data_IF_255574302706
#
_entry.id   IF_255574302706
#
_cell.length_a   1.000
_cell.length_b   1.000
_cell.length_c   1.000
_cell.angle_alpha   90.00
_cell.angle_beta   90.00
_cell.angle_gamma   90.00
#
_symmetry.space_group_name_H-M   'P 1'
#
loop_
_entity.id
_entity.type
_entity.pdbx_description
1 polymer ?
#
# COMPACT_ATOMS: atom_id res chain seq x y z
N UNK A 1 -0.11 10.70 7.66
CA UNK A 1 0.58 11.72 6.60
C UNK A 1 0.05 11.62 5.61
N UNK A 2 0.04 12.58 4.58
CA UNK A 2 -0.73 13.19 3.55
C UNK A 2 -0.01 13.16 2.07
N UNK A 3 -0.78 12.30 1.64
CA UNK A 3 0.37 11.79 0.25
C UNK A 3 -0.85 13.01 -1.13
N UNK A 4 -1.14 14.12 -0.56
CA UNK A 4 -2.02 15.02 -2.20
C UNK A 4 -1.12 15.44 -2.90
N UNK A 5 -0.76 14.59 -3.87
CA UNK A 5 0.30 14.95 -5.04
C UNK A 5 -0.13 14.67 -5.93
N UNK A 6 0.50 14.86 -7.52
CA UNK A 6 -0.11 14.85 -8.38
C UNK A 6 -0.29 13.24 -9.09
N UNK A 7 0.74 12.31 -8.58
CA UNK A 7 0.61 11.05 -8.94
C UNK A 7 -0.29 10.23 -8.23
N UNK A 8 -0.96 10.81 -7.19
CA UNK A 8 -2.12 10.31 -6.25
C UNK A 8 -3.45 10.98 -6.47
N UNK A 9 -4.50 9.91 -6.42
CA UNK A 9 -5.74 10.22 -6.46
C UNK A 9 -6.47 11.15 -5.13
N UNK A 10 -7.32 11.57 -5.23
CA UNK A 10 -7.37 12.27 -4.27
C UNK A 10 -7.87 11.60 -3.16
N UNK A 11 -7.34 12.43 -1.85
CA UNK A 11 -7.83 11.65 -0.66
C UNK A 11 -8.33 12.37 0.35
N UNK A 12 -9.58 11.81 0.47
CA UNK A 12 -10.81 11.89 1.10
C UNK A 12 -10.05 11.78 2.96
N UNK A 13 -9.57 13.42 3.41
CA UNK A 13 -9.73 13.30 4.80
C UNK A 13 -10.77 12.62 5.66
N UNK A 14 -11.94 12.61 5.43
CA UNK A 14 -12.72 12.35 6.20
C UNK A 14 -13.59 10.85 5.79
N UNK A 15 -12.33 9.79 5.32
CA UNK A 15 -12.26 8.42 5.23
C UNK A 15 -12.37 7.96 6.59
N UNK A 16 -13.16 7.06 6.87
CA UNK A 16 -14.01 6.70 8.17
C UNK A 16 -12.35 6.30 8.78
N UNK A 17 -11.39 5.56 8.40
CA UNK A 17 -10.10 5.16 8.95
C UNK A 17 -9.54 6.39 9.52
N UNK A 18 -9.13 7.60 8.64
CA UNK A 18 -8.42 8.32 9.23
C UNK A 18 -9.24 9.15 10.19
N UNK A 19 -10.74 9.50 10.01
CA UNK A 19 -11.30 10.38 10.81
C UNK A 19 -11.62 9.67 12.28
N UNK A 20 -12.05 8.50 12.33
CA UNK A 20 -11.65 7.36 13.80
C UNK A 20 -10.37 7.53 14.58
N UNK A 21 -9.66 7.59 14.13
CA UNK A 21 -8.61 7.33 14.25
C UNK A 21 -8.12 8.83 15.03
N UNK A 22 -8.28 10.38 14.27
CA UNK A 22 -8.54 11.10 14.94
C UNK A 22 -9.05 11.74 15.94
N UNK A 23 -10.36 11.21 15.87
CA UNK A 23 -11.45 11.43 16.76
C UNK A 23 -10.76 10.49 18.64
N UNK A 24 -10.13 9.40 17.71
CA UNK A 24 -10.29 8.60 19.06
C UNK A 24 -8.76 9.55 19.64
N UNK A 25 -8.49 9.82 19.57
CA UNK A 25 -6.78 10.82 19.44
C UNK A 25 -7.16 12.14 20.39
N UNK A 26 -8.45 12.62 19.44
CA UNK A 26 -8.94 14.07 20.19
C UNK A 26 -10.03 13.60 21.52
N UNK A 27 -10.54 12.30 21.41
CA UNK A 27 -11.39 11.91 23.27
C UNK A 27 -10.21 11.43 23.65
N UNK A 28 -8.93 10.82 23.87
CA UNK A 28 -8.56 10.78 24.92
C UNK A 28 -7.18 11.40 24.83
N UNK A 29 -7.47 12.67 24.71
CA UNK A 29 -6.49 13.90 25.11
C UNK A 29 -5.07 13.77 24.34
N UNK A 30 -4.96 13.30 23.21
CA UNK A 30 -3.49 12.51 22.92
C UNK A 30 -2.87 14.01 21.59
N UNK A 31 -1.95 13.75 21.17
CA UNK A 31 -1.34 14.86 20.48
C UNK A 31 -1.51 13.91 19.01
N UNK A 32 -1.66 14.87 17.75
CA UNK A 32 -2.32 14.26 16.17
C UNK A 32 -1.38 15.55 15.72
N UNK A 33 -0.21 14.79 14.89
CA UNK A 33 0.54 15.29 13.72
C UNK A 33 0.21 15.32 12.67
N UNK A 34 0.09 15.84 11.81
CA UNK A 34 0.01 15.80 9.84
C UNK A 34 1.33 16.24 9.21
N UNK A 35 1.65 15.36 8.81
CA UNK A 35 2.93 15.60 7.48
C UNK A 35 2.55 14.98 5.97
N UNK A 36 2.88 16.63 5.53
CA UNK A 36 2.72 16.73 4.00
C UNK A 36 3.77 15.49 3.65
N UNK A 37 3.94 14.26 2.91
CA UNK A 37 4.50 14.06 1.89
C UNK A 37 4.73 14.09 0.55
N UNK A 38 5.62 15.14 0.17
CA UNK A 38 6.10 15.57 -1.20
C UNK A 38 7.26 15.96 -1.48
N UNK A 39 8.29 16.10 -2.18
CA UNK A 39 9.64 15.97 -2.02
C UNK A 39 10.29 16.62 -1.25
N UNK A 40 9.73 17.65 -0.31
CA UNK A 40 10.28 18.26 0.92
C UNK A 40 9.27 18.10 2.03
N UNK A 41 9.03 16.40 2.31
CA UNK A 41 8.09 16.41 3.92
C UNK A 41 8.55 17.48 4.76
N UNK A 42 7.17 17.80 4.93
CA UNK A 42 7.07 18.63 6.68
C UNK A 42 5.74 18.39 7.72
N UNK A 43 5.92 18.63 8.64
CA UNK A 43 5.09 18.33 9.89
C UNK A 43 4.28 19.69 9.47
N UNK A 44 3.14 20.34 9.01
CA UNK A 44 2.40 21.21 8.69
C UNK A 44 1.33 21.55 9.86
N UNK A 45 1.54 20.52 11.13
CA UNK A 45 0.27 20.06 11.93
C UNK A 45 0.71 20.06 12.97
N UNK A 46 0.80 20.40 14.18
CA UNK A 46 0.84 19.28 15.40
C UNK A 46 0.32 20.21 16.54
N UNK A 47 -0.87 19.21 16.74
CA UNK A 47 -2.08 19.52 17.82
C UNK A 47 -1.83 18.71 19.23
N UNK A 48 -1.34 19.19 20.28
CA UNK A 48 -1.90 18.14 21.41
C UNK A 48 -3.06 18.85 21.77
N UNK A 49 -3.89 17.57 22.56
CA UNK A 49 -5.08 18.02 22.89
C UNK A 49 -5.10 18.48 24.53
N UNK A 50 -5.96 18.81 25.19
CA UNK A 50 -5.94 19.24 26.41
C UNK A 50 -6.91 18.73 27.13
N UNK A 51 -7.18 18.10 28.10
CA UNK A 51 -8.35 17.77 28.79
C UNK A 51 -9.11 18.52 29.23
N UNK A 52 -10.80 19.25 29.39
CA UNK A 52 -11.18 20.16 29.18
C UNK A 52 -11.04 20.44 30.85
N UNK A 53 -11.02 21.45 31.04
CA UNK A 53 -10.96 22.45 32.59
C UNK A 53 -11.82 22.37 33.28
N UNK A 54 -13.43 22.35 32.52
CA UNK A 54 -14.32 21.88 33.47
C UNK A 54 -14.30 20.38 33.75
N UNK A 55 -14.77 19.87 35.24
CA UNK A 55 -14.50 19.10 36.06
C UNK A 55 -16.69 18.08 35.74
N UNK A 56 -16.48 17.31 35.64
CA UNK A 56 -18.27 16.55 35.66
C UNK A 56 -18.79 17.02 34.24
N UNK A 57 -18.30 17.10 33.45
CA UNK A 57 -18.68 17.61 32.08
C UNK A 57 -19.31 16.04 31.91
N UNK A 58 -20.64 15.78 31.02
CA UNK A 58 -21.05 14.68 30.14
C UNK A 58 -20.52 13.89 29.13
N UNK A 59 -20.75 12.92 29.12
CA UNK A 59 -20.10 12.00 28.17
C UNK A 59 -20.40 12.84 26.66
N UNK A 60 -21.65 13.22 26.65
CA UNK A 60 -22.07 13.98 25.15
C UNK A 60 -21.43 14.85 25.01
N UNK A 61 -21.32 16.07 25.75
CA UNK A 61 -20.23 17.10 25.68
C UNK A 61 -19.03 16.84 25.56
N UNK A 62 -18.39 16.14 25.75
CA UNK A 62 -16.84 15.16 25.70
C UNK A 62 -16.47 14.68 24.58
N UNK A 63 -17.58 13.98 24.01
CA UNK A 63 -17.83 13.77 22.49
C UNK A 63 -17.90 14.66 21.74
N UNK A 64 -18.62 15.79 22.25
CA UNK A 64 -18.97 17.03 20.68
C UNK A 64 -17.75 17.70 20.98
N UNK A 65 -17.02 17.87 21.74
CA UNK A 65 -15.99 18.88 22.05
C UNK A 65 -14.59 17.74 21.35
N UNK A 66 -14.35 16.23 21.13
CA UNK A 66 -13.44 15.74 20.73
C UNK A 66 -14.06 15.45 18.62
N UNK A 67 -15.36 15.68 18.22
CA UNK A 67 -15.45 15.78 17.54
C UNK A 67 -15.70 17.39 16.67
N UNK A 68 -15.88 18.24 17.12
CA UNK A 68 -15.54 19.82 16.90
C UNK A 68 -13.50 20.09 16.65
N UNK A 69 -12.93 19.01 17.54
CA UNK A 69 -11.59 19.32 17.26
C UNK A 69 -10.98 18.45 16.44
N UNK A 70 -11.65 17.55 16.07
CA UNK A 70 -11.15 16.56 15.00
C UNK A 70 -11.25 17.05 13.82
N UNK A 71 -12.77 17.71 13.22
CA UNK A 71 -13.00 18.52 12.24
C UNK A 71 -12.08 19.88 11.97
N UNK A 72 -11.70 20.12 13.37
CA UNK A 72 -10.81 21.57 12.74
C UNK A 72 -9.52 20.75 12.50
N UNK A 73 -8.53 19.48 12.55
CA UNK A 73 -7.70 18.84 12.32
C UNK A 73 -7.91 18.53 10.68
N UNK A 74 -9.02 17.83 11.04
CA UNK A 74 -9.60 17.58 9.28
C UNK A 74 -9.25 18.40 8.55
N UNK A 75 -9.47 19.72 8.70
CA UNK A 75 -10.32 21.10 7.94
C UNK A 75 -8.73 21.55 7.47
N UNK A 76 -7.23 21.16 8.67
CA UNK A 76 -6.06 21.59 8.09
C UNK A 76 -5.65 20.32 7.16
N UNK A 77 -5.86 18.92 7.40
CA UNK A 77 -5.19 18.16 5.92
C UNK A 77 -5.74 18.74 4.78
N UNK A 78 -7.12 19.27 4.59
CA UNK A 78 -7.71 20.05 2.97
C UNK A 78 -6.84 21.30 2.89
N UNK A 79 -6.26 21.93 3.72
CA UNK A 79 -5.93 23.19 3.51
C UNK A 79 -4.64 23.60 2.90
N UNK A 80 -3.90 22.46 4.05
CA UNK A 80 -2.66 22.79 4.14
C UNK A 80 -1.28 21.48 3.71
N UNK A 81 -2.24 20.28 3.58
CA UNK A 81 -1.73 18.62 3.13
C UNK A 81 -1.28 18.56 1.67
N UNK A 82 -1.82 19.50 0.97
CA UNK A 82 -1.58 19.33 -0.53
C UNK A 82 0.39 19.58 -0.98
N UNK A 83 0.87 18.84 -1.83
CA UNK A 83 1.88 18.68 -1.66
C UNK A 83 2.47 20.42 -2.55
N UNK A 84 3.80 20.63 -1.74
CA UNK A 84 4.27 22.63 -2.23
C UNK A 84 5.55 22.04 -3.10
N UNK A 85 6.21 21.19 -3.03
CA UNK A 85 7.47 20.66 -3.52
C UNK A 85 7.37 19.53 -4.92
N UNK A 86 7.80 19.50 -5.82
CA UNK A 86 8.01 18.65 -7.02
C UNK A 86 8.50 17.79 -6.47
N UNK A 87 8.05 15.98 -6.61
CA UNK A 87 8.77 15.07 -6.55
C UNK A 87 7.59 14.02 -4.68
N UNK A 88 8.09 13.08 -4.57
CA UNK A 88 7.31 12.89 -3.64
C UNK A 88 8.43 11.86 -2.86
N UNK A 89 8.65 11.98 -1.48
CA UNK A 89 9.90 11.00 -0.31
C UNK A 89 8.92 10.69 0.64
N UNK A 90 8.47 9.84 0.24
CA UNK A 90 7.67 9.08 1.31
C UNK A 90 8.10 8.10 2.12
N UNK A 91 9.30 7.81 2.23
CA UNK A 91 10.39 7.44 3.42
C UNK A 91 10.91 8.71 4.14
N UNK A 92 11.55 9.66 3.52
CA UNK A 92 11.48 11.00 4.53
C UNK A 92 9.97 11.47 5.31
N UNK A 93 9.13 11.41 4.71
CA UNK A 93 7.60 11.52 5.01
C UNK A 93 7.77 10.73 6.03
N UNK A 94 7.68 9.35 6.48
CA UNK A 94 7.37 8.42 7.32
C UNK A 94 8.69 8.90 8.17
N UNK A 95 9.85 9.22 8.57
CA UNK A 95 10.61 9.24 9.07
C UNK A 95 10.49 10.45 10.38
N UNK A 96 9.87 12.02 9.45
CA UNK A 96 9.69 12.83 10.30
C UNK A 96 7.99 12.31 11.02
N UNK A 97 7.05 12.01 10.80
CA UNK A 97 6.00 10.97 11.20
C UNK A 97 6.64 10.39 12.69
N UNK A 98 7.41 9.77 12.26
CA UNK A 98 7.98 8.31 13.42
C UNK A 98 8.71 9.39 14.46
N UNK A 99 9.31 10.27 14.06
CA UNK A 99 10.00 11.49 14.88
C UNK A 99 9.01 12.14 15.45
N UNK A 100 7.71 13.08 14.58
CA UNK A 100 6.96 13.09 15.72
C UNK A 100 6.06 12.40 17.11
N UNK A 101 6.18 10.97 16.82
CA UNK A 101 5.32 9.97 17.56
C UNK A 101 6.39 9.45 18.79
N UNK A 102 7.73 9.34 18.44
CA UNK A 102 8.73 9.11 19.26
C UNK A 102 8.70 10.10 20.43
N UNK A 103 8.42 11.50 20.25
CA UNK A 103 8.19 12.94 20.76
C UNK A 103 7.08 12.80 22.19
N UNK A 104 6.35 11.70 21.70
CA UNK A 104 4.96 11.19 22.75
C UNK A 104 5.05 10.28 23.96
N UNK A 105 5.35 10.80 25.31
CA UNK A 105 5.47 9.85 26.02
C UNK A 105 3.50 8.92 26.54
N UNK A 106 3.84 8.03 25.46
CA UNK A 106 2.42 7.63 25.14
C UNK A 106 2.96 5.87 25.34
N UNK A 107 2.02 5.33 25.05
CA UNK A 107 2.67 3.60 24.86
C UNK A 107 1.58 3.54 23.63
N UNK A 108 0.74 3.95 23.38
CA UNK A 108 -0.36 3.87 22.10
C UNK A 108 -0.15 4.67 21.05
N UNK A 109 0.59 4.28 19.57
CA UNK A 109 1.15 4.91 18.85
C UNK A 109 0.72 4.96 17.50
N UNK A 110 -0.11 5.10 16.56
CA UNK A 110 -0.69 4.98 15.15
C UNK A 110 -0.04 6.27 14.45
N UNK A 111 0.65 5.44 12.88
CA UNK A 111 0.66 6.09 12.18
C UNK A 111 -0.14 6.11 11.15
N UNK A 112 -1.06 6.67 10.38
CA UNK A 112 -1.71 6.60 9.29
C UNK A 112 -0.91 7.30 7.60
N UNK A 113 -0.68 6.73 6.76
CA UNK A 113 0.00 6.94 5.64
C UNK A 113 -1.09 6.63 4.36
N UNK A 114 -1.69 7.83 4.60
CA UNK A 114 -2.62 7.78 2.75
C UNK A 114 -1.97 8.61 2.01
N UNK A 115 -1.36 7.88 1.19
CA UNK A 115 -0.11 7.55 0.16
C UNK A 115 -0.15 6.30 -0.67
N UNK A 116 -0.04 6.77 -2.17
CA UNK A 116 0.33 5.37 -3.07
C UNK A 116 1.77 5.18 -2.41
N UNK A 117 2.85 5.37 -2.07
CA UNK A 117 4.14 4.82 -1.82
C UNK A 117 4.63 4.77 -2.80
N UNK A 118 4.56 5.26 -4.30
CA UNK A 118 5.47 5.60 -5.03
C UNK A 118 6.20 6.50 -5.38
N UNK A 119 7.12 6.84 -4.67
CA UNK A 119 8.60 7.35 -3.95
C UNK A 119 8.96 7.93 -5.39
N UNK A 120 9.44 9.43 -5.72
CA UNK A 120 10.05 9.65 -7.24
C UNK A 120 11.75 10.30 -6.65
N UNK A 121 12.04 10.22 -4.80
CA UNK A 121 12.96 11.23 -5.00
C UNK A 121 13.47 10.29 -3.42
N UNK A 122 14.75 10.72 -3.13
CA UNK A 122 14.88 10.11 -1.46
C UNK A 122 15.76 8.79 -1.43
N UNK A 123 16.06 7.95 -0.89
CA UNK A 123 16.64 6.68 -1.27
C UNK A 123 16.00 5.65 -1.67
N UNK A 124 14.26 5.89 -2.00
CA UNK A 124 13.69 4.82 -2.31
C UNK A 124 12.88 5.84 -3.35
N UNK A 125 14.04 5.72 -4.63
CA UNK A 125 13.13 6.50 -5.60
C UNK A 125 12.91 5.47 -6.95
N UNK A 126 12.05 5.37 -7.13
CA UNK A 126 11.32 4.41 -8.26
C UNK A 126 11.49 5.04 -9.99
N UNK A 127 11.94 5.97 -9.45
CA UNK A 127 12.05 6.89 -11.18
C UNK A 127 13.76 6.52 -11.40
N UNK A 128 14.64 6.33 -10.50
CA UNK A 128 15.88 6.35 -10.69
C UNK A 128 16.37 4.90 -10.74
N UNK A 129 15.85 4.46 -9.85
CA UNK A 129 16.50 2.60 -8.97
C UNK A 129 15.86 1.86 -9.51
N UNK A 130 16.34 0.45 -10.10
CA UNK A 130 15.54 -0.71 -10.80
C UNK A 130 14.74 -1.50 -9.28
N UNK A 131 14.25 -1.00 -8.69
CA UNK A 131 13.01 -1.33 -7.31
C UNK A 131 12.35 -2.39 -7.41
N UNK A 132 11.86 -2.35 -8.78
CA UNK A 132 10.92 -3.37 -9.09
C UNK A 132 11.76 -4.62 -9.59
N UNK A 133 12.80 -4.45 -9.92
CA UNK A 133 13.46 -5.77 -10.45
C UNK A 133 14.61 -6.21 -9.27
N UNK A 134 14.74 -5.01 -8.39
CA UNK A 134 15.85 -5.45 -7.41
C UNK A 134 15.23 -6.24 -5.94
N UNK A 135 15.74 -7.32 -5.36
CA UNK A 135 15.45 -7.92 -4.47
C UNK A 135 15.18 -6.95 -3.00
N UNK A 136 14.32 -7.34 -2.82
CA UNK A 136 13.92 -6.97 -1.56
C UNK A 136 14.79 -6.93 -0.24
N UNK A 137 15.35 -7.61 -0.23
CA UNK A 137 16.52 -7.78 0.61
C UNK A 137 17.52 -6.78 0.59
N UNK A 138 17.92 -6.99 -0.74
CA UNK A 138 18.62 -6.12 -1.06
C UNK A 138 18.56 -4.78 -0.95
N UNK A 139 17.27 -3.89 -1.59
CA UNK A 139 16.78 -2.52 -0.96
C UNK A 139 17.04 -2.64 0.57
N UNK A 140 16.19 -3.10 1.24
CA UNK A 140 16.42 -3.17 3.11
C UNK A 140 17.98 -2.98 3.51
N UNK A 141 18.94 -3.84 2.95
CA UNK A 141 20.28 -4.21 3.03
C UNK A 141 20.99 -2.50 2.73
N UNK A 142 20.79 -2.09 1.96
CA UNK A 142 21.04 -0.49 1.28
C UNK A 142 20.15 0.16 1.97
N UNK A 143 19.46 0.73 2.79
CA UNK A 143 18.67 1.42 3.60
C UNK A 143 19.45 1.26 5.10
N UNK A 144 19.73 0.02 5.57
CA UNK A 144 20.69 -0.36 6.57
C UNK A 144 21.87 0.30 7.16
N UNK A 145 22.86 0.33 5.97
CA UNK A 145 23.55 0.86 5.55
C UNK A 145 23.88 2.44 5.43
N UNK A 146 22.58 2.89 4.75
CA UNK A 146 22.54 4.69 4.55
C UNK A 146 22.08 4.92 5.91
N UNK A 147 21.91 4.01 7.00
CA UNK A 147 20.76 4.67 8.35
C UNK A 147 19.69 5.24 7.88
N UNK A 148 19.09 4.48 6.36
CA UNK A 148 17.72 5.57 6.40
C UNK A 148 16.23 4.84 6.74
N UNK A 149 16.47 3.40 7.63
CA UNK A 149 15.49 3.11 8.07
C UNK A 149 14.68 4.52 9.49
N UNK A 150 13.53 4.34 9.15
CA UNK A 150 13.32 5.24 9.93
C UNK A 150 12.78 4.00 11.59
N UNK A 151 13.32 4.77 13.07
CA UNK A 151 12.24 4.02 13.79
C UNK A 151 10.60 4.04 14.19
N UNK A 152 10.86 2.85 14.18
CA UNK A 152 8.93 2.79 14.71
C UNK A 152 8.68 2.05 15.14
N UNK A 153 9.62 1.52 16.44
CA UNK A 153 9.06 0.70 17.59
C UNK A 153 8.00 1.20 18.27
N UNK A 154 6.97 0.18 18.52
CA UNK A 154 5.66 0.19 19.60
C UNK A 154 4.80 1.03 18.51
N UNK A 155 4.78 1.40 17.07
CA UNK A 155 4.21 2.09 16.06
C UNK A 155 2.83 1.07 16.07
N UNK A 156 2.05 1.14 15.69
CA UNK A 156 0.56 0.58 15.21
C UNK A 156 0.56 1.36 13.44
N UNK A 157 0.73 1.03 12.25
CA UNK A 157 0.89 1.51 10.87
C UNK A 157 -0.50 0.87 10.26
N UNK A 158 -1.28 2.09 9.78
CA UNK A 158 -2.10 1.73 8.80
C UNK A 158 -1.89 2.38 7.23
N UNK A 159 -1.25 1.80 6.23
CA UNK A 159 -1.28 2.25 4.52
C UNK A 159 -2.93 2.17 4.12
N UNK A 160 -3.17 3.15 3.56
CA UNK A 160 -3.97 3.88 3.09
C UNK A 160 -3.75 3.89 1.57
N UNK A 161 -3.96 3.20 0.20
CA UNK A 161 -4.29 3.45 -1.01
C UNK A 161 -2.83 3.35 -1.67
N UNK A 162 -2.07 2.45 -1.12
CA UNK A 162 -0.76 1.66 -1.87
C UNK A 162 -0.94 1.52 -3.32
N UNK A 163 0.39 1.97 -4.01
CA UNK A 163 0.42 1.73 -5.66
C UNK A 163 -1.14 2.42 -6.64
N UNK A 164 -1.90 2.70 -5.60
CA UNK A 164 -3.35 3.44 -6.25
C UNK A 164 -2.83 4.90 -6.73
N UNK A 165 -2.30 5.26 -8.10
CA UNK A 165 -1.82 6.18 -8.60
C UNK A 165 -2.93 6.61 -9.33
N UNK A 166 -2.83 7.54 -9.64
CA UNK A 166 -3.38 8.66 -10.94
C UNK A 166 -2.90 9.51 -12.17
N UNK A 167 -3.73 9.69 -12.74
CA UNK A 167 -2.54 10.32 -14.27
C UNK A 167 -2.23 12.04 -13.82
N UNK A 168 -1.05 11.55 -14.24
CA UNK A 168 -0.18 11.45 -15.65
C UNK A 168 0.11 9.88 -15.69
N UNK A 169 0.57 9.54 -14.40
CA UNK A 169 1.14 8.28 -13.67
C UNK A 169 0.01 6.86 -14.06
N UNK A 170 0.77 6.38 -14.94
CA UNK A 170 -0.34 5.14 -15.31
C UNK A 170 -0.35 4.55 -14.48
N UNK A 171 -1.39 3.63 -14.24
CA UNK A 171 -1.38 2.60 -13.06
C UNK A 171 -0.33 1.74 -13.23
N UNK A 172 0.41 1.12 -11.92
CA UNK A 172 0.69 -0.30 -12.03
C UNK A 172 0.26 -1.07 -12.55
N UNK A 173 0.99 -2.13 -13.03
CA UNK A 173 0.55 -3.54 -13.22
C UNK A 173 0.27 -4.27 -11.59
N UNK A 174 -0.63 -5.41 -11.58
CA UNK A 174 -0.35 -5.76 -10.18
C UNK A 174 0.23 -6.94 -9.60
N UNK A 175 1.99 -7.16 -10.53
CA UNK A 175 3.07 -7.52 -10.06
C UNK A 175 3.80 -6.18 -9.46
N UNK A 176 3.78 -5.08 -10.67
CA UNK A 176 4.34 -4.26 -9.26
C UNK A 176 3.84 -3.77 -8.03
N UNK A 177 2.41 -3.77 -8.15
CA UNK A 177 1.57 -3.31 -7.12
C UNK A 177 2.01 -4.12 -5.75
N UNK A 178 2.02 -5.60 -6.31
CA UNK A 178 2.77 -6.51 -5.21
C UNK A 178 4.03 -6.30 -4.42
N UNK A 179 4.63 -6.20 -5.35
CA UNK A 179 6.64 -5.37 -5.02
C UNK A 179 6.47 -4.69 -4.29
N UNK A 180 5.73 -3.30 -4.79
CA UNK A 180 5.13 -2.15 -3.93
C UNK A 180 5.54 -1.90 -2.91
N UNK A 181 4.60 -3.21 -1.97
CA UNK A 181 3.58 -3.55 -1.19
C UNK A 181 5.07 -4.48 -0.19
N UNK A 182 5.17 -5.04 -0.64
CA UNK A 182 6.62 -6.10 -0.26
C UNK A 182 7.70 -5.17 0.03
N UNK A 183 8.30 -4.44 -0.56
CA UNK A 183 9.15 -3.14 -0.36
C UNK A 183 8.92 -2.81 1.43
N UNK A 184 7.56 -1.89 1.16
CA UNK A 184 6.90 -1.15 2.14
C UNK A 184 6.72 -2.30 3.00
N UNK A 185 6.82 -3.16 3.29
CA UNK A 185 6.26 -4.20 4.15
C UNK A 185 7.40 -4.56 4.75
N UNK A 186 8.84 -5.13 4.11
CA UNK A 186 10.63 -5.16 4.42
C UNK A 186 10.82 -3.73 5.48
N UNK A 187 10.32 -3.06 5.19
CA UNK A 187 10.91 -1.67 5.16
C UNK A 187 9.97 -1.66 6.82
N UNK A 188 9.22 -1.57 6.96
CA UNK A 188 8.07 -1.30 7.98
C UNK A 188 8.85 -2.71 9.04
N UNK A 189 9.13 -3.23 9.10
CA UNK A 189 9.44 -4.54 9.70
C UNK A 189 10.66 -4.24 10.29
N UNK A 190 11.44 -4.03 9.11
CA UNK A 190 12.97 -3.49 9.42
C UNK A 190 12.94 -2.38 10.25
N UNK A 191 11.97 -1.32 10.27
CA UNK A 191 11.99 -0.15 11.52
C UNK A 191 11.23 -0.60 12.62
N UNK A 192 10.53 -1.55 13.10
CA UNK A 192 10.81 -2.50 14.44
C UNK A 192 8.83 -1.58 14.57
N UNK A 193 7.96 -1.94 13.15
CA UNK A 193 6.21 -1.35 13.77
C UNK A 193 5.98 -2.61 14.44
N UNK A 194 5.11 -2.00 15.43
CA UNK A 194 4.66 -3.16 16.11
C UNK A 194 3.22 -3.33 15.32
N UNK A 195 2.57 -2.98 14.40
CA UNK A 195 1.83 -3.68 13.49
C UNK A 195 1.45 -3.02 12.23
N UNK A 196 1.30 -3.45 11.13
CA UNK A 196 1.14 -2.85 9.92
C UNK A 196 0.12 -3.58 9.25
N UNK A 197 -0.84 -3.00 8.42
CA UNK A 197 -1.79 -2.97 7.65
C UNK A 197 -2.20 -2.28 6.49
N UNK A 198 -2.11 -3.09 5.24
CA UNK A 198 -2.38 -2.07 3.65
C UNK A 198 -3.80 -2.45 3.61
N UNK A 199 -4.34 -1.31 3.55
CA UNK A 199 -6.15 -1.18 3.62
C UNK A 199 -6.54 -1.34 1.91
N UNK A 200 -7.77 -1.92 1.64
CA UNK A 200 -8.24 -2.69 0.18
C UNK A 200 -8.89 -1.37 -0.05
N UNK A 201 -9.45 -0.65 0.63
CA UNK A 201 -10.03 0.94 0.31
C UNK A 201 -9.56 1.21 -1.30
N UNK A 202 -10.35 1.58 -1.73
CA UNK A 202 -9.73 2.29 -3.11
C UNK A 202 -10.10 3.93 -2.85
N UNK A 203 -8.70 4.45 -3.19
CA UNK A 203 -9.08 6.15 -3.19
C UNK A 203 -9.97 6.75 -4.22
N UNK A 204 -10.39 7.67 -4.42
CA UNK A 204 -11.08 8.27 -5.20
C UNK A 204 -10.59 8.19 -7.01
N UNK A 205 -11.00 8.39 -7.88
CA UNK A 205 -10.55 8.21 -9.44
C UNK A 205 -10.52 9.41 -9.89
N UNK A 206 -10.10 10.42 -9.17
CA UNK A 206 -9.70 11.71 -9.31
C UNK A 206 -8.36 12.17 -9.35
N UNK A 207 -7.37 12.55 -9.99
CA UNK A 207 -6.18 12.89 -9.94
C UNK A 207 -6.04 14.72 -9.13
N UNK A 208 -5.28 15.01 -8.53
CA UNK A 208 -5.08 16.30 -7.84
C UNK A 208 -4.88 17.27 -9.20
N UNK A 209 -5.44 18.69 -9.15
CA UNK A 209 -5.31 19.77 -10.27
C UNK A 209 -4.03 20.24 -9.47
N UNK A 210 -3.64 21.08 -9.94
CA UNK A 210 -2.66 22.59 -10.06
C UNK A 210 -1.62 22.08 -8.80
N UNK A 211 -1.02 20.76 -8.89
CA UNK A 211 0.06 20.34 -8.15
C UNK A 211 1.67 20.56 -8.73
N UNK A 212 2.60 20.61 -7.92
CA UNK A 212 3.59 20.48 -8.67
C UNK A 212 3.86 19.15 -9.36
N UNK A 213 4.78 19.10 -10.13
CA UNK A 213 4.85 17.65 -10.87
C UNK A 213 5.84 17.25 -10.18
N UNK A 214 5.14 15.63 -10.33
CA UNK A 214 5.85 14.39 -9.88
C UNK A 214 5.98 13.70 -11.14
N UNK A 215 7.85 13.28 -11.12
CA UNK A 215 8.31 12.42 -12.10
C UNK A 215 7.23 11.15 -12.98
N UNK A 216 7.22 10.81 -13.74
CA UNK A 216 6.38 9.31 -13.50
C UNK A 216 7.12 7.80 -13.77
N UNK A 217 7.42 7.42 -12.75
CA UNK A 217 7.99 5.70 -13.55
C UNK A 217 7.09 4.64 -13.70
N UNK A 218 8.06 4.38 -14.69
CA UNK A 218 7.44 3.37 -15.89
C UNK A 218 6.92 2.14 -15.17
N UNK A 219 5.62 2.33 -15.99
CA UNK A 219 4.59 1.19 -15.29
C UNK A 219 4.29 0.34 -16.32
N UNK A 220 4.11 -1.20 -15.91
CA UNK A 220 4.65 -2.64 -16.87
C UNK A 220 3.34 -2.67 -17.19
N UNK A 221 3.27 -3.01 -18.96
CA UNK A 221 2.27 -3.28 -19.40
C UNK A 221 0.97 -4.57 -18.87
N UNK A 222 -0.21 -4.32 -18.80
CA UNK A 222 -0.95 -5.09 -17.89
C UNK A 222 -1.36 -6.47 -18.49
N UNK A 223 -0.43 -7.28 -19.06
CA UNK A 223 -1.00 -8.36 -20.13
C UNK A 223 -0.77 -9.60 -18.96
N UNK A 224 -1.85 -10.29 -20.06
CA UNK A 224 -1.98 -11.76 -19.25
C UNK A 224 -1.68 -13.10 -20.33
N UNK A 225 -0.45 -13.50 -20.01
CA UNK A 225 -0.72 -14.70 -20.69
C UNK A 225 -1.87 -15.86 -20.52
N UNK A 226 -2.88 -16.10 -20.30
CA UNK A 226 -3.77 -17.29 -20.24
C UNK A 226 -4.43 -17.27 -21.44
N UNK A 227 -3.24 -18.75 -22.14
CA UNK A 227 -3.82 -18.87 -23.25
C UNK A 227 -4.85 -19.82 -23.04
N UNK A 228 -6.33 -20.00 -23.49
CA UNK A 228 -6.96 -20.46 -23.61
C UNK A 228 -6.89 -22.41 -23.71
N UNK A 229 -7.21 -23.19 -22.82
CA UNK A 229 -6.56 -24.82 -23.25
C UNK A 229 -7.36 -24.97 -24.56
N UNK A 230 -6.52 -25.49 -25.31
CA UNK A 230 -7.25 -25.98 -26.64
C UNK A 230 -7.84 -27.23 -26.69
N UNK A 231 -9.26 -26.85 -26.38
CA UNK A 231 -9.92 -28.31 -26.88
C UNK A 231 -9.69 -29.11 -27.47
N UNK A 232 -9.15 -29.74 -27.32
CA UNK A 232 -8.91 -31.60 -27.87
C UNK A 232 -10.45 -31.63 -28.11
N UNK A 233 -10.35 -31.72 -29.24
CA UNK A 233 -11.66 -32.45 -29.91
C UNK A 233 -11.41 -33.94 -30.17
N UNK A 234 -11.35 -34.80 -29.74
CA UNK A 234 -11.30 -36.57 -29.75
C UNK A 234 -12.48 -36.78 -30.89
N UNK A 235 -12.34 -36.82 -32.03
CA UNK A 235 -13.37 -37.20 -33.33
C UNK A 235 -12.46 -38.88 -33.57
N UNK A 236 -13.60 -39.22 -34.09
CA UNK A 236 -13.29 -41.17 -34.52
C UNK A 236 -12.50 -41.05 -35.61
N UNK A 237 -11.98 -40.19 -36.01
CA UNK A 237 -11.35 -40.03 -37.18
C UNK A 237 -9.68 -40.14 -36.78
N UNK A 238 -9.59 -39.86 -34.99
CA UNK A 238 -8.19 -39.77 -34.64
C UNK A 238 -8.13 -40.58 -33.52
N UNK A 239 -9.56 -41.38 -32.96
CA UNK A 239 -9.37 -42.19 -31.85
C UNK A 239 -9.81 -43.64 -32.63
N UNK A 240 -9.08 -44.24 -32.73
CA UNK A 240 -9.34 -45.97 -32.83
C UNK A 240 -8.85 -46.87 -31.17
N UNK A 241 -10.28 -47.49 -31.36
CA UNK A 241 -9.78 -48.63 -30.50
C UNK A 241 -9.28 -49.73 -31.17
N UNK A 242 -8.01 -50.22 -30.78
CA UNK A 242 -7.60 -51.47 -30.81
C UNK A 242 -8.04 -52.46 -29.92
N UNK A 243 -9.25 -53.55 -30.40
CA UNK A 243 -10.17 -54.71 -29.99
C UNK A 243 -8.41 -55.95 -29.06
N UNK A 244 -8.38 -55.87 -28.13
CA UNK A 244 -8.22 -56.98 -26.95
C UNK A 244 -6.62 -56.89 -26.28
N UNK A 245 -6.30 -55.56 -26.69
CA UNK A 245 -5.23 -55.42 -25.44
C UNK A 245 -5.24 -53.91 -24.80
N UNK A 246 -5.86 -53.45 -23.83
CA UNK A 246 -5.60 -52.16 -23.08
C UNK A 246 -3.74 -51.74 -23.23
N UNK A 247 -3.64 -50.96 -23.85
CA UNK A 247 -2.15 -50.37 -23.57
C UNK A 247 -2.28 -48.85 -24.71
N UNK A 248 -2.53 -48.07 -23.99
CA UNK A 248 -2.40 -46.64 -24.68
C UNK A 248 -1.34 -46.21 -24.97
N UNK A 249 -1.28 -46.18 -26.09
CA UNK A 249 0.14 -45.67 -27.09
C UNK A 249 -0.41 -44.28 -27.81
N UNK A 250 -0.14 -43.24 -27.24
CA UNK A 250 -0.14 -42.24 -27.51
C UNK A 250 1.29 -41.70 -29.17
N UNK A 251 0.39 -41.87 -30.09
CA UNK A 251 1.89 -41.68 -31.15
C UNK A 251 2.01 -40.39 -31.35
N UNK A 252 3.20 -39.96 -30.55
CA UNK A 252 3.68 -38.42 -31.15
C UNK A 252 4.35 -38.32 -32.38
N UNK A 253 3.42 -37.33 -32.65
CA UNK A 253 4.04 -36.77 -34.10
C UNK A 253 4.78 -35.21 -33.81
N UNK A 254 6.16 -35.78 -32.70
CA UNK A 254 7.05 -34.80 -32.41
C UNK A 254 8.19 -35.43 -31.64
N UNK A 255 9.58 -36.10 -32.61
CA UNK A 255 10.72 -36.15 -31.89
C UNK A 255 11.24 -34.75 -31.29
N UNK A 256 11.03 -35.15 -30.09
CA UNK A 256 12.39 -34.38 -28.71
C UNK A 256 11.78 -34.83 -27.85
N UNK A 257 12.69 -35.61 -26.88
CA UNK A 257 12.92 -35.81 -25.72
C UNK A 257 13.52 -34.74 -24.50
N UNK A 258 12.60 -34.57 -23.77
CA UNK A 258 13.39 -34.91 -22.20
C UNK A 258 12.14 -34.72 -21.33
N UNK A 259 12.07 -35.55 -20.51
CA UNK A 259 11.74 -36.44 -19.12
C UNK A 259 11.79 -34.79 -18.30
N UNK A 260 10.91 -34.93 -17.55
CA UNK A 260 10.94 -34.88 -15.69
C UNK A 260 9.95 -35.27 -15.58
N UNK A 261 9.93 -35.98 -14.53
CA UNK A 261 8.36 -36.45 -13.01
C UNK A 261 8.14 -35.74 -12.43
N UNK A 262 7.19 -35.23 -12.12
CA UNK A 262 6.77 -34.77 -10.77
C UNK A 262 5.02 -35.24 -10.89
N UNK A 263 4.50 -35.85 -9.70
CA UNK A 263 3.13 -37.05 -9.72
C UNK A 263 2.65 -35.46 -8.89
N UNK A 264 1.23 -35.24 -9.58
CA UNK A 264 0.18 -34.48 -8.10
C UNK A 264 -1.25 -35.50 -7.90
N UNK A 265 -1.27 -35.97 -6.88
CA UNK A 265 -2.88 -36.54 -6.74
C UNK A 265 -3.47 -35.22 -6.75
N UNK A 266 -4.93 -35.81 -6.97
CA UNK A 266 -6.22 -34.41 -7.35
C UNK A 266 -7.06 -35.47 -6.66
N UNK A 267 -7.65 -34.96 -5.26
CA UNK A 267 -8.80 -35.72 -4.74
C UNK A 267 -9.75 -34.67 -5.64
N UNK A 268 -11.32 -35.37 -5.73
CA UNK A 268 -12.33 -35.11 -6.77
C UNK A 268 -13.25 -34.71 -5.43
N UNK A 269 -13.47 -33.25 -5.14
CA UNK A 269 -14.75 -33.17 -4.61
C UNK A 269 -16.23 -33.27 -5.74
N UNK A 270 -17.23 -34.30 -5.30
CA UNK A 270 -18.51 -34.11 -6.41
C UNK A 270 -19.59 -33.66 -5.83
N UNK A 271 -19.84 -32.39 -6.59
CA UNK A 271 -20.76 -31.56 -6.54
C UNK A 271 -21.96 -32.47 -6.92
N UNK A 272 -23.23 -32.93 -6.47
CA UNK A 272 -24.57 -33.19 -7.18
C UNK A 272 -25.66 -32.08 -7.31
N UNK A 273 -25.72 -31.78 -8.36
CA UNK A 273 -27.34 -30.89 -8.49
C UNK A 273 -27.95 -31.91 -8.78
N UNK A 274 -29.25 -31.33 -8.12
CA UNK A 274 -30.76 -32.26 -7.74
C UNK A 274 -31.46 -32.17 -9.70
#
# INVERSE_FOLDING_TARGET
>A
MVGAHSNANVISPNAKEIADKVYQCTYTYGTVSLIRADGKPEEFLKATIEEPSTKGLSDRKLKSLAEDKRDQILAAFNTNGMAKYEEVDTLDAIRLAANSLKSAETDEKYLVVADPGLSTTGYLNFCKDDLFHTDTADIVEALVDEKAIPDLEGVNVLWMYAGQTAEPQERLSEVQKAKLIEIWTAVLEQAGAASYDFSVDSASSTAYSDLPSVSIVPADERVSDITPLQTVVLDSENVSFVGDQACSRMRNRTKRQSAMSHRHCWIIHKTVFT
#
